data_IF_580935250981
#
_entry.id   IF_580935250981
#
_cell.length_a   1.000
_cell.length_b   1.000
_cell.length_c   1.000
_cell.angle_alpha   90.00
_cell.angle_beta   90.00
_cell.angle_gamma   90.00
#
_symmetry.space_group_name_H-M   'P 1'
#
loop_
_entity.id
_entity.type
_entity.pdbx_description
1 polymer ?
#
# COMPACT_ATOMS: atom_id res chain seq x y z
N UNK A 1 6.79 15.85 21.43
CA UNK A 1 6.50 14.76 22.13
C UNK A 1 5.24 13.94 22.10
N UNK A 2 4.73 13.23 21.42
CA UNK A 2 3.59 12.74 21.44
C UNK A 2 3.52 11.02 22.39
N UNK A 3 2.35 11.14 22.87
CA UNK A 3 1.96 9.75 23.23
C UNK A 3 0.85 9.24 23.25
N UNK A 4 0.89 7.65 22.67
CA UNK A 4 -0.26 6.95 21.78
C UNK A 4 -0.25 5.81 22.06
N UNK A 5 -1.15 5.26 23.22
CA UNK A 5 -1.03 4.38 23.72
C UNK A 5 -1.66 3.14 22.91
N UNK A 6 -2.64 3.49 22.00
CA UNK A 6 -3.26 2.32 20.90
C UNK A 6 -1.77 1.93 19.67
N UNK A 7 -0.25 2.08 20.07
CA UNK A 7 0.29 2.11 18.98
C UNK A 7 0.78 0.47 19.18
N UNK A 8 0.83 0.04 20.53
CA UNK A 8 1.15 -1.14 21.13
C UNK A 8 0.57 -1.77 20.29
N UNK A 9 -0.68 -2.12 20.06
CA UNK A 9 -1.82 -3.21 20.09
C UNK A 9 -2.12 -2.71 18.33
N UNK A 10 -1.51 -1.67 17.74
CA UNK A 10 -1.23 -1.11 15.91
C UNK A 10 -0.03 -2.06 16.23
N UNK A 11 1.67 -1.66 16.48
CA UNK A 11 2.71 -2.85 16.20
C UNK A 11 2.96 -4.02 16.08
N UNK A 12 1.79 -4.25 17.25
CA UNK A 12 1.74 -5.89 17.35
C UNK A 12 0.91 -6.76 16.39
N UNK A 13 -0.44 -5.96 15.49
CA UNK A 13 -1.09 -6.96 15.01
C UNK A 13 0.14 -6.59 13.47
N UNK A 14 0.02 -5.57 13.07
CA UNK A 14 0.83 -5.23 11.88
C UNK A 14 2.12 -6.30 11.70
N UNK A 15 3.01 -6.85 12.98
CA UNK A 15 3.92 -7.95 13.04
C UNK A 15 2.97 -9.39 12.69
N UNK A 16 2.21 -9.62 13.16
CA UNK A 16 1.14 -10.98 13.02
C UNK A 16 0.90 -11.02 11.18
N UNK A 17 0.68 -9.94 10.74
CA UNK A 17 -0.28 -9.47 9.38
C UNK A 17 1.17 -8.83 8.28
N UNK A 18 2.11 -10.06 8.19
CA UNK A 18 3.15 -8.96 7.75
C UNK A 18 3.19 -10.43 6.38
N UNK A 19 2.36 -11.61 6.13
CA UNK A 19 1.98 -12.80 5.21
C UNK A 19 1.28 -11.83 4.26
N UNK A 20 -0.09 -11.20 4.66
CA UNK A 20 -1.24 -10.63 4.15
C UNK A 20 -0.40 -9.22 3.46
N UNK A 21 0.09 -8.36 4.06
CA UNK A 21 0.50 -7.52 3.42
C UNK A 21 1.55 -7.85 2.49
N UNK A 22 2.44 -8.55 2.10
CA UNK A 22 3.45 -9.34 1.52
C UNK A 22 2.36 -9.60 -0.11
N UNK A 23 1.26 -10.74 0.29
CA UNK A 23 0.18 -10.77 -0.61
C UNK A 23 -0.66 -9.70 -1.22
N UNK A 24 -1.06 -8.79 -0.20
CA UNK A 24 -1.39 -7.66 -0.66
C UNK A 24 -0.50 -7.13 -1.75
N UNK A 25 0.87 -6.72 -1.49
CA UNK A 25 1.78 -6.29 -2.29
C UNK A 25 1.64 -6.80 -3.36
N UNK A 26 2.02 -7.98 -3.55
CA UNK A 26 1.75 -8.69 -4.89
C UNK A 26 0.80 -8.41 -5.58
N UNK A 27 -0.15 -8.54 -5.49
CA UNK A 27 -1.95 -8.13 -5.82
C UNK A 27 -1.90 -7.21 -6.89
N UNK A 28 -1.19 -5.97 -5.98
CA UNK A 28 -1.22 -4.73 -6.52
C UNK A 28 0.37 -4.80 -7.24
N UNK A 29 0.95 -5.22 -7.41
CA UNK A 29 1.96 -5.22 -8.71
C UNK A 29 1.42 -5.67 -9.98
N UNK A 30 0.64 -6.97 -9.46
CA UNK A 30 -0.16 -7.90 -10.44
C UNK A 30 -0.96 -6.83 -11.14
N UNK A 31 -1.81 -6.48 -10.43
CA UNK A 31 -3.03 -5.32 -11.26
C UNK A 31 -1.98 -4.53 -11.84
N UNK A 32 -1.04 -3.50 -11.27
CA UNK A 32 -0.71 -2.36 -11.85
C UNK A 32 -0.07 -2.96 -13.54
N UNK A 33 1.07 -4.10 -13.33
CA UNK A 33 1.25 -4.69 -14.40
C UNK A 33 -0.07 -5.09 -15.74
N UNK A 34 -1.26 -5.29 -14.95
CA UNK A 34 -2.31 -5.64 -16.17
C UNK A 34 -2.83 -4.55 -16.30
N UNK A 35 -3.40 -3.65 -15.69
CA UNK A 35 -3.67 -2.40 -16.23
C UNK A 35 -3.00 -1.92 -16.88
N UNK A 36 -1.20 -1.83 -16.87
CA UNK A 36 -0.32 -1.04 -18.01
C UNK A 36 -1.04 -1.84 -19.16
N UNK A 37 -0.82 -3.43 -19.70
CA UNK A 37 -0.72 -3.85 -20.69
C UNK A 37 -2.52 -3.57 -21.41
N UNK A 38 -3.32 -3.62 -20.50
CA UNK A 38 -4.47 -3.26 -21.41
C UNK A 38 -4.13 -1.26 -21.90
N UNK A 39 -3.75 -0.92 -20.74
CA UNK A 39 -3.41 0.71 -21.42
C UNK A 39 -2.85 0.24 -22.80
N UNK A 40 -1.73 0.18 -23.03
CA UNK A 40 -1.19 -0.49 -24.27
C UNK A 40 -1.88 -0.84 -25.44
N UNK A 41 -2.43 -2.05 -25.04
CA UNK A 41 -3.65 -2.77 -26.20
C UNK A 41 -4.28 -1.88 -26.82
N UNK A 42 -5.22 -1.03 -25.82
CA UNK A 42 -6.29 0.51 -26.29
C UNK A 42 -5.53 1.30 -27.01
N UNK A 43 -4.32 2.10 -26.60
CA UNK A 43 -3.63 2.58 -27.06
C UNK A 43 -3.22 2.48 -28.92
N UNK A 44 -3.19 0.79 -29.12
CA UNK A 44 -2.25 0.53 -30.48
C UNK A 44 -3.81 0.08 -31.05
N UNK A 45 -5.17 -0.03 -30.71
CA UNK A 45 -6.32 -0.29 -31.39
C UNK A 45 -6.85 0.81 -31.47
N UNK A 46 -6.49 2.08 -31.11
CA UNK A 46 -7.08 3.64 -31.38
C UNK A 46 -6.41 4.38 -32.57
N UNK A 47 -4.77 4.05 -32.05
CA UNK A 47 -3.81 4.31 -33.08
C UNK A 47 -3.18 4.33 -34.51
N UNK A 48 -2.65 2.77 -34.30
CA UNK A 48 -2.57 1.94 -35.64
C UNK A 48 -3.37 0.84 -36.59
N UNK A 49 -3.00 1.22 -37.53
CA UNK A 49 -3.57 1.20 -38.75
C UNK A 49 -3.77 -0.58 -38.82
N UNK A 50 -4.30 -1.53 -38.14
CA UNK A 50 -4.42 -2.34 -37.83
C UNK A 50 -5.47 -3.09 -39.18
N UNK A 51 -5.05 -4.60 -39.29
CA UNK A 51 -5.94 -5.30 -40.01
C UNK A 51 -7.44 -5.60 -39.32
N UNK A 52 -8.97 -6.02 -40.08
CA UNK A 52 -9.61 -6.44 -39.29
C UNK A 52 -9.82 -7.91 -38.50
N UNK A 53 -8.64 -8.45 -38.76
CA UNK A 53 -8.34 -9.84 -38.52
C UNK A 53 -7.47 -9.84 -37.06
N UNK A 54 -6.30 -8.21 -37.01
CA UNK A 54 -5.32 -7.93 -35.82
C UNK A 54 -6.43 -7.84 -34.73
N UNK A 55 -7.28 -6.62 -35.01
CA UNK A 55 -8.30 -5.98 -34.33
C UNK A 55 -8.99 -7.06 -33.75
N UNK A 56 -9.44 -7.79 -34.15
CA UNK A 56 -9.93 -8.86 -33.56
C UNK A 56 -9.35 -9.91 -32.54
N UNK A 57 -8.16 -10.16 -32.89
CA UNK A 57 -7.34 -11.07 -31.69
C UNK A 57 -7.06 -10.25 -30.73
N UNK A 58 -7.05 -8.50 -30.96
CA UNK A 58 -6.52 -7.63 -29.85
C UNK A 58 -7.78 -7.37 -28.59
N UNK A 59 -8.45 -7.30 -29.57
CA UNK A 59 -10.43 -7.21 -28.91
C UNK A 59 -10.38 -8.87 -27.72
N UNK A 60 -9.89 -9.60 -28.01
CA UNK A 60 -10.03 -10.68 -27.44
C UNK A 60 -9.29 -11.14 -26.47
N UNK A 61 -7.92 -10.65 -26.46
CA UNK A 61 -6.85 -10.37 -25.34
C UNK A 61 -7.05 -9.65 -24.43
N UNK A 62 -7.97 -8.77 -24.91
CA UNK A 62 -8.08 -7.11 -24.09
C UNK A 62 -9.59 -7.66 -23.14
N UNK A 63 -10.84 -8.30 -23.86
CA UNK A 63 -11.48 -8.82 -23.04
C UNK A 63 -11.47 -10.34 -22.27
N UNK A 64 -9.78 -10.41 -22.53
CA UNK A 64 -9.46 -12.19 -21.44
C UNK A 64 -8.85 -10.97 -20.26
N UNK A 65 -8.01 -9.86 -20.49
CA UNK A 65 -7.41 -9.37 -19.34
C UNK A 65 -8.11 -8.37 -18.45
N UNK A 66 -9.31 -7.33 -18.90
CA UNK A 66 -10.38 -7.33 -18.31
C UNK A 66 -11.01 -8.11 -17.19
N UNK A 67 -11.27 -9.56 -17.67
CA UNK A 67 -12.49 -10.15 -16.83
C UNK A 67 -10.69 -10.78 -15.61
N UNK A 68 -9.27 -11.13 -15.66
CA UNK A 68 -8.35 -10.89 -15.16
C UNK A 68 -8.43 -9.99 -14.28
N UNK A 69 -9.07 -8.97 -14.24
CA UNK A 69 -8.50 -7.54 -13.88
C UNK A 69 -9.97 -7.45 -12.82
N UNK A 70 -10.44 -8.06 -13.18
CA UNK A 70 -12.08 -7.78 -12.39
C UNK A 70 -11.53 -8.65 -11.14
N UNK A 71 -10.85 -10.10 -11.35
CA UNK A 71 -10.72 -11.42 -10.48
C UNK A 71 -9.73 -10.65 -9.84
N UNK A 72 -8.34 -9.95 -9.74
CA UNK A 72 -7.17 -9.68 -9.14
C UNK A 72 -7.92 -8.59 -8.31
N UNK A 73 -8.95 -7.66 -8.58
CA UNK A 73 -9.54 -6.30 -7.57
C UNK A 73 -10.81 -6.99 -6.95
N UNK A 74 -11.46 -7.99 -7.05
CA UNK A 74 -12.43 -8.79 -6.33
C UNK A 74 -11.49 -9.51 -5.33
N UNK A 75 -10.22 -10.19 -5.45
CA UNK A 75 -9.27 -10.42 -4.61
C UNK A 75 -8.15 -9.51 -3.47
N UNK A 76 -8.44 -8.55 -4.26
CA UNK A 76 -7.87 -7.28 -3.37
C UNK A 76 -8.90 -6.67 -2.18
N UNK A 77 -10.08 -6.12 -3.09
CA UNK A 77 -11.20 -6.07 -1.64
C UNK A 77 -11.16 -7.22 -0.70
N UNK A 78 -11.54 -8.08 -1.18
CA UNK A 78 -11.60 -8.95 0.22
C UNK A 78 -10.30 -9.43 1.22
N UNK A 79 -9.04 -9.12 0.85
CA UNK A 79 -7.88 -9.32 1.11
C UNK A 79 -7.71 -8.22 1.96
N UNK A 80 -7.99 -7.08 1.92
CA UNK A 80 -8.08 -5.57 2.27
C UNK A 80 -8.95 -5.84 3.56
N UNK A 81 -10.37 -5.96 3.08
CA UNK A 81 -11.15 -6.32 3.99
C UNK A 81 -10.89 -7.44 5.62
N UNK A 82 -10.34 -8.46 5.17
CA UNK A 82 -10.13 -9.03 6.37
C UNK A 82 -8.38 -8.78 6.93
N UNK A 83 -7.79 -7.79 6.27
CA UNK A 83 -6.85 -7.06 7.38
C UNK A 83 -7.02 -5.85 7.90
N UNK A 84 -8.24 -5.09 7.18
CA UNK A 84 -8.99 -4.18 7.69
C UNK A 84 -9.34 -4.56 9.29
N UNK A 85 -9.96 -5.65 9.05
CA UNK A 85 -11.13 -6.51 10.22
C UNK A 85 -10.36 -7.07 11.41
N UNK A 86 -8.89 -7.29 11.23
CA UNK A 86 -7.78 -7.39 12.19
C UNK A 86 -7.48 -6.57 13.30
N UNK A 87 -7.73 -5.68 12.61
CA UNK A 87 -7.78 -4.02 13.73
C UNK A 87 -8.95 -3.45 14.10
N UNK A 88 -9.23 -2.34 13.81
CA UNK A 88 -10.38 -1.84 14.64
C UNK A 88 -11.65 -2.35 13.22
N UNK A 89 -12.99 -3.03 14.42
CA UNK A 89 -13.67 -3.44 13.01
C UNK A 89 -14.31 -2.41 12.28
N UNK A 90 -14.50 -0.95 12.72
CA UNK A 90 -15.40 0.23 12.10
C UNK A 90 -14.39 0.68 10.99
N UNK A 91 -13.34 1.27 11.84
CA UNK A 91 -12.37 2.43 11.32
C UNK A 91 -10.74 1.77 10.91
N UNK A 92 -10.66 0.56 11.14
CA UNK A 92 -9.31 -0.30 10.68
C UNK A 92 -8.20 0.13 11.60
N UNK A 93 -6.81 0.43 10.80
CA UNK A 93 -5.77 1.30 11.33
C UNK A 93 -6.07 2.51 11.69
N UNK A 94 -5.23 3.13 12.93
CA UNK A 94 -4.92 4.56 12.69
C UNK A 94 -4.05 5.17 12.43
N UNK A 95 -3.07 4.46 12.33
CA UNK A 95 -1.89 5.42 11.40
C UNK A 95 -1.92 5.57 10.08
N UNK A 96 -2.55 4.46 8.87
CA UNK A 96 -2.91 4.35 7.73
C UNK A 96 -4.69 4.29 7.29
N UNK A 97 -5.26 4.96 6.32
CA UNK A 97 -6.45 5.02 5.79
C UNK A 97 -5.82 3.80 4.19
N UNK A 98 -5.70 2.43 4.00
CA UNK A 98 -5.72 1.73 3.14
C UNK A 98 -4.62 1.73 2.69
N UNK A 99 -3.40 2.49 1.48
CA UNK A 99 -1.98 2.74 1.01
C UNK A 99 -1.93 3.87 1.43
N UNK A 100 -2.76 4.83 2.28
CA UNK A 100 -1.77 6.09 2.43
C UNK A 100 -2.04 6.57 3.93
N UNK A 101 -0.71 7.81 4.34
CA UNK A 101 -1.69 8.04 5.44
C UNK A 101 -2.85 8.68 6.04
N UNK A 102 -3.50 8.22 7.37
CA UNK A 102 -4.44 8.76 7.96
C UNK A 102 -4.00 10.47 8.73
N UNK A 103 -5.03 10.67 8.77
CA UNK A 103 -5.26 12.47 8.44
C UNK A 103 -4.52 12.42 9.96
N UNK A 104 -4.21 11.66 10.98
CA UNK A 104 -3.74 11.57 12.11
C UNK A 104 -2.35 11.24 12.64
N UNK A 105 -1.85 10.16 11.17
CA UNK A 105 -0.41 10.24 11.84
C UNK A 105 0.19 11.64 10.73
N UNK A 106 -0.86 11.96 9.75
CA UNK A 106 0.08 12.97 9.80
C UNK A 106 0.52 14.20 10.37
N UNK A 107 -0.34 14.51 11.08
CA UNK A 107 -0.77 15.04 12.40
C UNK A 107 0.67 14.63 13.26
N UNK A 108 0.39 13.80 13.60
CA UNK A 108 1.72 13.02 14.36
C UNK A 108 2.91 13.42 13.71
N UNK A 109 3.42 13.15 12.41
CA UNK A 109 4.70 13.25 11.48
C UNK A 109 4.89 14.90 11.79
N UNK A 110 3.71 15.74 11.32
CA UNK A 110 3.98 17.19 11.38
C UNK A 110 4.56 17.86 12.92
N UNK A 111 3.73 17.13 13.85
CA UNK A 111 3.51 18.15 14.98
C UNK A 111 4.41 17.33 16.28
N UNK A 112 4.80 15.92 16.40
CA UNK A 112 5.77 15.13 17.01
C UNK A 112 6.99 15.15 16.35
N UNK A 113 8.19 15.20 17.31
CA UNK A 113 9.19 14.60 16.58
C UNK A 113 9.92 13.65 16.92
N UNK A 114 8.73 12.82 18.11
CA UNK A 114 8.95 11.90 18.71
C UNK A 114 7.69 11.74 19.13
N UNK A 115 7.36 9.97 19.14
CA UNK A 115 6.54 9.05 19.95
C UNK A 115 6.54 7.92 20.13
N UNK A 116 6.01 7.37 21.20
CA UNK A 116 6.18 6.20 21.82
C UNK A 116 4.33 5.62 22.09
N UNK A 117 4.50 4.41 22.44
CA UNK A 117 3.10 3.98 22.84
C UNK A 117 2.93 4.34 24.53
N UNK A 118 4.61 4.52 25.28
CA UNK A 118 3.90 4.82 27.06
C UNK A 118 5.22 5.63 27.24
N UNK A 119 5.00 6.63 28.59
CA UNK A 119 6.56 7.29 28.36
C UNK A 119 7.06 6.80 29.20
N UNK A 120 7.22 5.72 29.90
CA UNK A 120 8.13 4.56 30.29
C UNK A 120 8.85 4.42 29.54
N UNK A 121 8.51 4.41 28.31
CA UNK A 121 9.45 3.90 26.73
C UNK A 121 10.97 4.52 26.59
N UNK A 122 10.69 5.47 27.32
CA UNK A 122 12.00 6.88 27.36
C UNK A 122 13.06 6.21 28.32
N UNK A 123 12.55 5.61 29.39
CA UNK A 123 13.32 5.62 30.33
C UNK A 123 13.93 4.51 29.99
N UNK A 124 14.13 3.29 29.06
CA UNK A 124 14.46 2.09 28.27
C UNK A 124 16.11 3.03 27.69
N UNK A 125 15.95 4.01 27.55
CA UNK A 125 17.50 4.51 26.62
C UNK A 125 18.07 5.28 27.71
N UNK A 126 19.22 6.22 27.19
CA UNK A 126 20.05 6.98 27.77
C UNK A 126 19.45 8.00 27.92
N UNK A 127 19.67 9.00 29.13
CA UNK A 127 19.49 10.26 28.58
C UNK A 127 20.23 11.57 27.86
N UNK A 128 21.59 10.64 27.40
CA UNK A 128 22.36 11.29 26.35
C UNK A 128 22.09 10.72 24.63
N UNK A 129 20.76 10.37 24.70
CA UNK A 129 20.67 9.49 23.64
C UNK A 129 20.30 10.49 22.55
N UNK A 130 20.91 10.61 21.07
CA UNK A 130 20.76 11.46 20.01
C UNK A 130 19.74 10.91 19.30
N UNK A 131 18.38 11.36 18.98
CA UNK A 131 17.55 11.12 17.93
C UNK A 131 17.62 11.44 16.46
N UNK A 132 17.64 10.60 15.75
CA UNK A 132 17.52 10.62 13.87
C UNK A 132 16.35 10.22 13.57
N UNK A 133 16.18 11.00 12.80
CA UNK A 133 14.79 10.13 11.57
C UNK A 133 15.71 9.09 10.51
N UNK A 134 14.58 8.67 9.96
CA UNK A 134 15.12 7.74 9.01
C UNK A 134 15.50 8.67 7.92
N UNK A 135 15.71 8.57 6.98
CA UNK A 135 15.70 9.39 5.30
C UNK A 135 14.64 9.39 4.69
N UNK A 136 13.87 10.63 4.54
CA UNK A 136 12.79 10.81 3.62
C UNK A 136 12.83 9.81 2.05
N UNK A 137 11.84 9.15 1.50
CA UNK A 137 12.15 8.89 -0.08
C UNK A 137 10.73 9.49 -0.68
N UNK A 138 11.43 9.98 -1.97
CA UNK A 138 10.49 10.72 -2.69
C UNK A 138 10.17 9.51 -3.82
N UNK A 139 8.88 9.38 -4.34
CA UNK A 139 8.60 8.48 -5.47
C UNK A 139 9.60 7.72 -6.60
N UNK A 140 10.61 8.25 -6.94
CA UNK A 140 11.55 8.21 -8.07
C UNK A 140 12.58 7.45 -6.98
N UNK A 141 13.16 7.59 -6.26
CA UNK A 141 13.83 6.92 -5.37
C UNK A 141 13.83 5.50 -5.39
N UNK A 142 12.55 5.38 -5.30
CA UNK A 142 12.22 3.81 -4.68
C UNK A 142 12.99 3.00 -6.14
N UNK A 143 12.91 3.02 -7.03
CA UNK A 143 13.55 2.46 -7.92
C UNK A 143 14.58 2.51 -8.74
N UNK A 144 15.63 3.04 -7.99
CA UNK A 144 17.36 3.55 -7.55
C UNK A 144 17.89 2.72 -6.62
N UNK A 145 16.96 2.68 -5.56
CA UNK A 145 17.47 2.34 -4.46
C UNK A 145 16.87 0.65 -3.87
N UNK A 146 15.86 0.09 -5.20
CA UNK A 146 15.54 -1.39 -5.07
C UNK A 146 15.00 -1.17 -3.46
N UNK A 147 14.09 -0.45 -2.96
CA UNK A 147 13.50 -0.70 -1.68
C UNK A 147 11.61 -1.21 -1.96
#
# INVERSE_FOLDING_TARGET
>A
MLVIPELEQEVKLQSESKSTRKELRHLRMERDSVEDTIHRLEWSLQFEDLTENEKGKLLSEHDNLLQKLKGIRCLLRDAQMQHHQKFHKVWGQLMKTGYQNSRFAHQVERFACLYCSQVTDFGLYSPNKYYRPSEDYMPHEFDVLGL
#
